data_IF_153540306366
#
_entry.id   IF_153540306366
#
_cell.length_a   1.000
_cell.length_b   1.000
_cell.length_c   1.000
_cell.angle_alpha   90.00
_cell.angle_beta   90.00
_cell.angle_gamma   90.00
#
_symmetry.space_group_name_H-M   'P 1'
#
loop_
_entity.id
_entity.type
_entity.pdbx_description
1 polymer ?
#
# COMPACT_ATOMS: atom_id res chain seq x y z
N UNK A 1 7.71 6.69 26.99
CA UNK A 1 6.96 7.92 26.37
C UNK A 1 7.16 8.50 25.15
N UNK A 2 8.12 9.14 24.74
CA UNK A 2 8.70 9.84 23.86
C UNK A 2 8.67 9.29 22.75
N UNK A 3 9.38 7.78 22.55
CA UNK A 3 9.20 6.56 21.37
C UNK A 3 7.89 6.58 20.65
N UNK A 4 6.67 6.56 21.79
CA UNK A 4 5.57 5.86 21.25
C UNK A 4 4.77 7.05 20.44
N UNK A 5 4.95 8.57 21.49
CA UNK A 5 4.16 9.22 20.26
C UNK A 5 4.64 9.81 19.10
N UNK A 6 6.15 9.34 18.77
CA UNK A 6 7.01 9.75 17.92
C UNK A 6 6.09 8.59 16.76
N UNK A 7 6.15 7.08 16.41
CA UNK A 7 5.79 6.19 16.11
C UNK A 7 4.16 6.51 15.14
N UNK A 8 3.42 6.88 16.71
CA UNK A 8 2.11 7.03 15.45
C UNK A 8 2.05 8.60 15.24
N UNK A 9 2.78 9.36 14.72
CA UNK A 9 2.77 10.73 14.41
C UNK A 9 3.55 11.26 13.23
N UNK A 10 2.53 11.95 12.12
CA UNK A 10 3.23 12.20 10.80
C UNK A 10 4.07 12.91 10.58
N UNK A 11 4.25 13.53 12.02
CA UNK A 11 5.79 14.61 12.02
C UNK A 11 7.21 13.95 12.08
N UNK A 12 7.07 12.99 12.75
CA UNK A 12 8.30 12.26 13.03
C UNK A 12 8.81 11.19 11.91
N UNK A 13 7.50 11.28 10.74
CA UNK A 13 7.42 10.02 9.50
C UNK A 13 8.71 11.28 8.73
N UNK A 14 9.70 9.63 7.94
CA UNK A 14 10.97 10.28 6.93
C UNK A 14 11.09 9.67 6.04
N UNK A 15 10.58 10.05 4.75
CA UNK A 15 11.03 9.19 3.75
C UNK A 15 12.38 8.46 3.50
N UNK A 16 13.52 8.88 4.25
CA UNK A 16 14.71 8.33 3.74
C UNK A 16 15.48 7.23 4.80
N UNK A 17 14.16 7.06 6.33
CA UNK A 17 14.50 6.80 7.34
C UNK A 17 14.04 7.04 8.52
N UNK A 18 13.23 6.75 9.16
CA UNK A 18 12.83 6.97 11.11
C UNK A 18 12.70 5.89 11.73
N UNK A 19 12.56 6.27 12.60
CA UNK A 19 12.12 5.67 13.92
C UNK A 19 11.42 3.88 13.69
N UNK A 20 10.38 4.08 12.81
CA UNK A 20 9.34 3.10 12.81
C UNK A 20 10.21 1.93 12.49
N UNK A 21 10.97 2.38 11.00
CA UNK A 21 12.33 1.46 10.35
C UNK A 21 12.99 0.77 11.48
N UNK A 22 13.73 1.56 12.38
CA UNK A 22 14.63 1.18 13.38
C UNK A 22 14.19 -0.14 13.98
N UNK A 23 12.65 0.22 14.88
CA UNK A 23 11.81 -0.83 15.17
C UNK A 23 11.23 -2.01 14.70
N UNK A 24 11.33 -1.41 13.17
CA UNK A 24 10.27 -2.83 11.99
C UNK A 24 11.67 -3.74 11.77
N UNK A 25 12.79 -3.18 11.64
CA UNK A 25 13.62 -4.11 11.62
C UNK A 25 14.66 -5.49 12.75
N UNK A 26 13.68 -5.41 13.82
CA UNK A 26 13.95 -6.23 14.51
C UNK A 26 12.92 -7.56 14.57
N UNK A 27 11.84 -7.42 13.43
CA UNK A 27 11.31 -8.21 13.05
C UNK A 27 11.61 -8.99 11.36
N UNK A 28 12.62 -8.39 10.66
CA UNK A 28 12.55 -9.03 9.43
C UNK A 28 12.67 -10.13 9.51
N UNK A 29 12.75 -10.82 8.72
CA UNK A 29 13.07 -12.93 8.57
C UNK A 29 14.51 -12.54 7.85
N UNK A 30 15.87 -12.99 8.40
CA UNK A 30 16.86 -13.40 7.72
C UNK A 30 16.71 -14.22 7.16
N UNK A 31 17.99 -14.35 5.82
CA UNK A 31 18.10 -15.11 4.84
C UNK A 31 17.44 -15.55 3.75
N UNK A 32 16.67 -14.37 3.37
CA UNK A 32 16.00 -14.36 2.42
C UNK A 32 17.06 -14.54 1.48
N UNK A 33 16.52 -15.45 0.13
CA UNK A 33 17.38 -15.79 -0.83
C UNK A 33 17.02 -14.51 -2.29
N UNK A 34 15.83 -14.46 -1.75
CA UNK A 34 14.76 -13.39 -2.57
C UNK A 34 15.02 -12.25 -2.15
N UNK A 35 15.00 -11.59 -1.17
CA UNK A 35 14.97 -10.12 -0.71
C UNK A 35 15.89 -10.17 -0.28
N UNK A 36 17.29 -10.14 -0.88
CA UNK A 36 18.77 -9.91 -0.08
C UNK A 36 18.71 -8.46 0.64
N UNK A 37 19.03 -8.36 1.71
CA UNK A 37 19.73 -7.27 2.37
C UNK A 37 21.10 -6.39 1.49
N UNK A 38 20.67 -5.01 0.94
CA UNK A 38 22.08 -4.74 -0.23
C UNK A 38 22.89 -4.56 0.94
N UNK A 39 24.31 -4.22 0.53
CA UNK A 39 25.52 -4.02 0.86
C UNK A 39 25.54 -2.99 1.74
N UNK A 40 24.76 -1.65 1.74
CA UNK A 40 23.79 -0.66 2.26
C UNK A 40 22.49 -0.73 2.64
N UNK A 41 22.03 -1.58 3.80
CA UNK A 41 20.66 -1.22 3.92
C UNK A 41 19.90 0.12 3.96
N UNK A 42 18.87 0.00 3.34
CA UNK A 42 18.08 1.36 2.90
C UNK A 42 16.55 0.55 3.39
N UNK A 43 15.95 1.36 4.47
CA UNK A 43 14.58 1.31 4.71
C UNK A 43 13.33 1.32 3.55
N UNK A 44 14.12 1.59 2.33
CA UNK A 44 12.92 1.87 1.43
C UNK A 44 13.37 0.24 0.46
N UNK A 45 13.95 -0.39 0.48
CA UNK A 45 14.13 -1.78 -0.18
C UNK A 45 12.86 -3.00 0.59
N UNK A 46 12.58 -3.93 0.13
CA UNK A 46 11.87 -5.53 0.24
C UNK A 46 12.52 -6.00 1.45
N UNK A 47 11.45 -5.81 2.49
CA UNK A 47 12.78 -6.78 3.46
C UNK A 47 10.76 -8.22 4.14
N UNK A 48 10.88 -9.25 4.65
CA UNK A 48 9.94 -10.16 4.71
C UNK A 48 9.34 -10.15 6.25
N UNK A 49 8.83 -9.89 6.76
CA UNK A 49 8.68 -9.73 7.94
C UNK A 49 8.12 -10.83 8.73
N UNK A 50 8.71 -11.11 9.78
CA UNK A 50 8.13 -12.39 10.57
C UNK A 50 6.37 -11.99 11.30
N UNK A 51 5.21 -12.08 10.76
CA UNK A 51 4.81 -11.98 11.10
C UNK A 51 4.01 -12.42 12.70
N UNK A 52 4.28 -13.89 12.91
CA UNK A 52 3.99 -14.13 14.34
C UNK A 52 4.71 -13.30 15.35
N UNK A 53 6.30 -12.75 14.93
CA UNK A 53 6.84 -11.94 15.43
C UNK A 53 6.21 -10.83 15.83
N UNK A 54 5.65 -10.62 14.58
CA UNK A 54 5.04 -8.89 15.01
C UNK A 54 3.63 -8.53 15.20
N UNK A 55 2.71 -9.52 15.50
CA UNK A 55 1.31 -9.40 15.83
C UNK A 55 1.52 -10.34 17.48
N UNK A 56 2.30 -10.97 17.54
CA UNK A 56 2.11 -11.57 18.81
C UNK A 56 3.16 -10.84 19.91
N UNK A 57 4.05 -9.93 19.46
CA UNK A 57 4.77 -9.02 20.58
C UNK A 57 4.42 -8.58 21.72
N UNK A 58 4.81 -8.70 23.18
CA UNK A 58 4.50 -7.81 23.95
C UNK A 58 4.94 -6.34 24.06
N UNK A 59 6.22 -6.17 23.47
CA UNK A 59 6.90 -4.90 22.95
C UNK A 59 6.18 -3.57 22.42
N UNK A 60 5.37 -2.96 23.62
CA UNK A 60 4.28 -1.54 23.33
C UNK A 60 5.14 -1.00 22.15
N UNK A 61 6.41 -0.86 22.00
CA UNK A 61 7.31 -0.06 21.09
C UNK A 61 7.30 -0.70 19.71
N UNK A 62 7.35 -1.81 19.04
CA UNK A 62 7.25 -2.68 18.11
C UNK A 62 5.63 -2.69 17.75
N UNK A 63 4.59 -3.02 19.05
CA UNK A 63 3.57 -2.76 18.37
C UNK A 63 2.48 -1.47 18.03
N UNK A 64 3.24 -0.35 18.40
CA UNK A 64 3.30 1.11 17.58
C UNK A 64 3.50 1.52 16.56
N UNK A 65 4.79 0.56 15.87
CA UNK A 65 5.91 0.37 14.67
C UNK A 65 4.52 0.28 13.45
N UNK A 66 4.72 0.55 12.59
CA UNK A 66 4.45 0.41 10.73
C UNK A 66 5.11 0.31 10.30
N UNK A 67 4.86 -1.46 9.49
CA UNK A 67 5.89 -1.65 8.36
C UNK A 67 5.39 -1.02 7.62
N UNK A 68 7.05 -0.32 6.24
CA UNK A 68 6.59 0.02 4.56
C UNK A 68 5.55 -0.67 4.21
N UNK A 69 5.02 -0.24 2.85
CA UNK A 69 4.43 -0.61 2.07
C UNK A 69 5.87 -1.74 0.94
N UNK A 70 6.68 -1.60 1.22
CA UNK A 70 7.32 -2.57 0.12
C UNK A 70 7.72 -3.85 1.26
N UNK A 71 7.85 -3.70 2.66
CA UNK A 71 7.98 -4.71 3.36
C UNK A 71 6.67 -5.89 3.62
N UNK A 72 5.57 -5.26 3.70
CA UNK A 72 4.47 -5.82 3.60
C UNK A 72 4.24 -6.51 2.06
N UNK A 73 4.24 -5.95 0.82
CA UNK A 73 4.25 -6.35 -0.40
C UNK A 73 5.16 -7.77 -0.58
N UNK A 74 6.71 -7.37 0.09
CA UNK A 74 7.52 -8.93 -0.09
C UNK A 74 6.91 -9.52 0.81
N UNK A 75 6.44 -9.55 2.14
CA UNK A 75 5.87 -10.65 2.92
C UNK A 75 4.72 -11.15 2.63
N UNK A 76 3.85 -10.47 1.76
CA UNK A 76 2.62 -11.05 0.90
C UNK A 76 3.14 -11.79 -0.17
N UNK A 77 3.48 -11.75 -1.07
CA UNK A 77 4.75 -12.40 -2.09
C UNK A 77 5.17 -13.70 -1.64
N UNK A 78 5.84 -13.51 -1.00
CA UNK A 78 7.36 -14.77 -0.07
C UNK A 78 5.46 -16.04 0.37
N UNK A 79 4.68 -15.24 0.99
CA UNK A 79 3.26 -16.65 1.29
C UNK A 79 3.13 -16.90 0.49
N UNK A 80 2.90 -16.34 -1.00
CA UNK A 80 1.72 -16.77 -2.55
C UNK A 80 2.42 -18.33 -3.41
N UNK A 81 3.41 -17.54 -3.92
CA UNK A 81 4.48 -18.67 -4.76
C UNK A 81 5.54 -18.01 -5.21
N UNK A 82 6.36 -18.76 -5.58
CA UNK A 82 7.76 -18.36 -6.28
C UNK A 82 7.66 -17.73 -7.66
N UNK A 83 6.73 -18.31 -8.36
CA UNK A 83 6.30 -17.64 -9.33
C UNK A 83 5.21 -16.26 -9.65
N UNK A 84 4.70 -15.71 -8.47
CA UNK A 84 3.83 -14.79 -7.65
C UNK A 84 5.12 -14.00 -7.97
N UNK A 85 6.25 -14.11 -6.74
CA UNK A 85 7.41 -13.73 -6.25
C UNK A 85 8.34 -13.15 -7.82
N UNK A 86 8.43 -13.88 -8.78
CA UNK A 86 9.11 -14.44 -9.84
C UNK A 86 8.64 -12.44 -10.92
N UNK A 87 6.97 -13.24 -10.98
CA UNK A 87 6.37 -12.39 -11.98
C UNK A 87 6.22 -10.64 -11.31
N UNK A 88 6.02 -10.81 -10.09
CA UNK A 88 6.53 -9.25 -9.45
C UNK A 88 7.72 -8.30 -9.63
N UNK A 89 8.26 -9.49 -9.46
CA UNK A 89 10.11 -8.58 -9.38
C UNK A 89 10.82 -8.31 -11.07
N UNK A 90 10.10 -9.32 -11.65
CA UNK A 90 10.38 -9.68 -13.44
C UNK A 90 10.40 -8.17 -14.21
N UNK A 91 11.51 -7.67 -14.41
CA UNK A 91 11.28 -5.82 -15.46
C UNK A 91 10.76 -5.88 -16.72
N UNK A 92 10.53 -7.26 -17.34
CA UNK A 92 9.77 -7.72 -18.69
C UNK A 92 8.25 -7.81 -18.33
N UNK A 93 8.22 -7.87 -17.22
CA UNK A 93 6.35 -7.78 -16.78
C UNK A 93 6.05 -6.83 -16.79
N UNK A 94 5.25 -5.91 -17.63
CA UNK A 94 4.71 -4.73 -18.09
C UNK A 94 3.48 -4.50 -16.57
N UNK A 95 2.67 -5.20 -16.68
CA UNK A 95 1.48 -5.13 -15.21
C UNK A 95 1.17 -6.02 -14.71
N UNK A 96 1.72 -6.30 -13.46
CA UNK A 96 1.19 -7.30 -11.97
C UNK A 96 0.18 -6.78 -11.43
N UNK A 97 -1.06 -7.09 -11.38
CA UNK A 97 -1.94 -6.87 -10.09
C UNK A 97 -2.11 -8.73 -9.15
N UNK A 98 -1.79 -8.17 -7.49
CA UNK A 98 -2.17 -8.78 -6.78
C UNK A 98 -3.27 -8.60 -6.31
N UNK A 99 -4.37 -9.54 -6.26
CA UNK A 99 -5.76 -8.97 -5.18
C UNK A 99 -6.31 -10.11 -4.32
N UNK A 100 -6.97 -9.76 -3.48
CA UNK A 100 -7.60 -10.88 -2.25
C UNK A 100 -8.81 -10.63 -1.89
N UNK A 101 -9.76 -10.95 -1.80
CA UNK A 101 -11.41 -10.77 -1.72
C UNK A 101 -11.17 -11.03 0.03
N UNK A 102 -11.61 -10.10 1.03
CA UNK A 102 -11.16 -10.31 2.10
C UNK A 102 -12.64 -11.00 2.53
N UNK A 103 -13.59 -10.78 2.31
CA UNK A 103 -15.23 -11.40 2.67
C UNK A 103 -15.78 -12.87 2.15
N UNK A 104 -14.67 -13.59 1.10
CA UNK A 104 -15.50 -14.09 0.40
C UNK A 104 -16.70 -13.62 -0.22
N UNK A 105 -17.36 -13.10 -0.26
CA UNK A 105 -18.57 -12.62 -0.53
C UNK A 105 -18.70 -11.09 -1.78
N UNK A 106 -19.68 -11.64 -2.83
CA UNK A 106 -19.39 -10.62 -4.02
C UNK A 106 -19.88 -9.50 -3.49
N UNK A 107 -18.37 -8.65 -3.56
CA UNK A 107 -18.94 -6.85 -3.12
C UNK A 107 -17.72 -6.81 -1.92
N UNK A 108 -17.37 -7.46 -1.52
CA UNK A 108 -16.78 -7.59 -0.16
C UNK A 108 -15.49 -6.51 -0.43
N UNK A 109 -14.72 -6.55 0.58
CA UNK A 109 -13.52 -5.62 0.62
C UNK A 109 -12.42 -6.54 -0.52
N UNK A 110 -11.56 -5.97 -1.33
CA UNK A 110 -10.79 -6.42 -1.89
C UNK A 110 -9.47 -5.63 -1.40
N UNK A 111 -8.42 -6.29 -1.04
CA UNK A 111 -7.07 -5.46 -1.01
C UNK A 111 -6.47 -6.10 -2.18
N UNK A 112 -5.44 -4.67 -2.87
CA UNK A 112 -4.96 -4.97 -4.19
C UNK A 112 -3.38 -4.31 -3.80
N UNK A 113 -2.55 -4.84 -4.78
CA UNK A 113 -1.05 -4.02 -5.31
C UNK A 113 -1.83 -4.64 -6.49
N UNK A 114 -1.53 -3.39 -7.36
CA UNK A 114 -0.81 -3.25 -8.75
C UNK A 114 0.37 -2.80 -9.30
N UNK A 115 1.40 -3.06 -9.66
CA UNK A 115 2.44 -2.66 -10.74
C UNK A 115 2.66 -2.45 -11.90
N UNK A 116 2.27 -1.11 -12.47
CA UNK A 116 2.47 -0.99 -13.71
C UNK A 116 4.17 -0.29 -14.22
N UNK A 117 4.58 -1.12 -14.81
CA UNK A 117 6.23 -0.55 -14.99
C UNK A 117 6.94 -0.72 -13.54
N UNK A 118 6.87 0.65 -12.99
CA UNK A 118 7.55 1.31 -11.83
C UNK A 118 6.91 1.44 -10.97
N UNK A 119 5.77 1.77 -11.33
CA UNK A 119 4.95 2.52 -10.59
C UNK A 119 3.83 1.77 -9.68
N UNK A 120 3.45 1.88 -8.44
CA UNK A 120 2.58 0.46 -7.46
C UNK A 120 1.05 1.88 -7.81
N UNK A 121 0.27 1.17 -7.25
CA UNK A 121 -1.24 1.43 -6.74
C UNK A 121 -1.02 -0.03 -5.45
N UNK A 122 -2.11 0.85 -4.35
CA UNK A 122 -2.52 -0.36 -3.61
C UNK A 122 -3.50 -0.17 -2.56
N UNK A 123 -4.06 -0.51 -2.33
CA UNK A 123 -5.28 -0.27 -1.26
C UNK A 123 -6.12 -0.94 -0.87
N UNK A 124 -7.17 -1.08 -0.64
CA UNK A 124 -8.40 -1.09 -0.06
C UNK A 124 -9.78 -1.08 -0.87
N UNK A 125 -10.67 -1.99 -1.67
CA UNK A 125 -11.47 -1.65 -2.44
C UNK A 125 -12.79 -2.19 -2.22
N UNK A 126 -14.25 -1.75 -2.49
CA UNK A 126 -15.32 -2.52 -2.80
C UNK A 126 -15.61 -2.43 -4.26
N UNK A 127 -15.77 -3.27 -4.81
CA UNK A 127 -16.09 -3.62 -6.35
C UNK A 127 -17.23 -2.98 -6.41
N UNK A 128 -18.32 -1.96 -6.95
CA UNK A 128 -19.63 -1.94 -7.31
C UNK A 128 -19.98 -2.05 -9.08
N UNK A 129 -19.07 -2.94 -9.70
CA UNK A 129 -19.31 -3.04 -11.17
C UNK A 129 -19.04 -1.93 -11.73
N UNK A 130 -19.68 -0.49 -11.90
CA UNK A 130 -19.77 0.53 -12.35
C UNK A 130 -18.12 1.33 -11.71
N UNK A 131 -17.66 0.80 -10.46
CA UNK A 131 -16.30 1.75 -10.31
C UNK A 131 -16.15 0.64 -8.77
N UNK A 132 -14.57 1.21 -8.47
CA UNK A 132 -14.07 1.03 -7.44
C UNK A 132 -13.89 1.78 -6.48
N UNK A 133 -14.72 1.28 -5.17
CA UNK A 133 -14.94 2.48 -4.21
C UNK A 133 -13.70 2.54 -3.08
N UNK A 134 -12.62 3.03 -3.06
CA UNK A 134 -11.27 2.82 -1.97
C UNK A 134 -11.96 3.32 -1.02
N UNK A 135 -12.03 2.55 0.36
CA UNK A 135 -11.61 3.06 1.49
C UNK A 135 -9.55 3.73 2.24
N UNK A 136 -8.76 3.13 1.66
CA UNK A 136 -7.60 3.11 0.94
C UNK A 136 -7.00 3.36 -0.15
N UNK A 137 -6.31 3.93 -0.52
CA UNK A 137 -5.46 4.57 -1.80
C UNK A 137 -3.98 5.08 -1.36
N UNK A 138 -3.39 4.18 -2.05
CA UNK A 138 -1.91 4.72 -2.09
C UNK A 138 -0.79 4.45 -3.30
N UNK A 139 -0.03 5.80 -3.86
CA UNK A 139 0.45 5.62 -5.09
C UNK A 139 2.04 5.39 -4.44
N UNK A 140 2.76 4.35 -5.25
CA UNK A 140 4.38 4.21 -4.52
C UNK A 140 5.01 4.04 -5.99
N UNK A 141 6.40 3.89 -5.48
CA UNK A 141 7.11 3.33 -7.20
C UNK A 141 8.33 2.99 -6.43
N UNK A 142 9.28 2.63 -7.44
CA UNK A 142 10.31 2.30 -6.77
C UNK A 142 11.37 2.76 -8.20
N UNK A 143 12.64 3.58 -7.80
CA UNK A 143 13.86 3.63 -8.85
C UNK A 143 14.31 2.62 -9.32
N UNK A 144 15.78 3.07 -9.88
CA UNK A 144 16.58 2.00 -10.55
C UNK A 144 17.19 1.11 -9.57
N UNK A 145 17.56 1.79 -8.54
CA UNK A 145 18.19 0.93 -7.32
C UNK A 145 16.76 0.23 -6.75
N UNK A 146 15.99 -0.23 -6.83
CA UNK A 146 15.21 -0.97 -6.33
C UNK A 146 13.97 -0.17 -4.90
N UNK A 147 15.05 0.91 -4.92
CA UNK A 147 14.72 1.54 -3.70
C UNK A 147 13.25 2.52 -3.72
N UNK A 148 11.65 1.51 -3.16
CA UNK A 148 10.73 2.46 -3.27
C UNK A 148 10.53 3.86 -2.58
N UNK A 149 9.83 4.45 -3.14
CA UNK A 149 9.21 5.84 -2.63
C UNK A 149 7.53 5.73 -2.73
N UNK A 150 7.01 6.85 -2.05
CA UNK A 150 5.80 7.07 -1.97
C UNK A 150 5.34 8.18 -2.44
N UNK A 151 4.29 8.16 -3.20
CA UNK A 151 4.47 9.16 -3.74
C UNK A 151 2.73 9.80 -4.01
N UNK A 152 1.97 9.10 -3.43
CA UNK A 152 0.63 9.99 -3.39
C UNK A 152 0.00 9.01 -2.43
N UNK A 153 -1.23 9.73 -1.07
CA UNK A 153 -1.74 8.89 -0.62
C UNK A 153 -3.05 9.98 -0.61
N UNK A 154 -4.21 8.50 -1.10
CA UNK A 154 -5.56 9.50 -0.73
C UNK A 154 -6.01 9.87 0.67
N UNK A 155 -6.45 11.35 1.48
CA UNK A 155 -6.21 11.55 2.53
C UNK A 155 -7.94 11.43 2.91
N UNK A 156 -8.87 10.92 1.86
CA UNK A 156 -10.32 10.78 2.59
C UNK A 156 -10.54 9.53 1.84
N UNK A 157 -11.40 8.70 1.43
CA UNK A 157 -12.23 7.87 0.84
C UNK A 157 -12.63 8.13 -0.97
N UNK A 158 -12.41 7.49 -1.88
CA UNK A 158 -12.84 7.67 -3.24
C UNK A 158 -13.03 6.53 -4.20
N UNK A 159 -13.16 6.83 -5.01
CA UNK A 159 -13.27 6.30 -6.30
C UNK A 159 -12.34 6.09 -8.06
N UNK A 160 -12.27 5.01 -8.23
CA UNK A 160 -11.65 4.82 -9.84
C UNK A 160 -12.39 3.96 -10.34
N UNK A 161 -13.53 5.12 -11.43
CA UNK A 161 -13.98 4.42 -12.74
C UNK A 161 -13.79 2.95 -13.02
N UNK A 162 -14.91 3.00 -13.61
CA UNK A 162 -15.28 1.43 -14.66
C UNK A 162 -15.48 2.15 -15.83
N UNK A 163 -15.14 1.94 -16.96
CA UNK A 163 -15.52 2.26 -18.12
C UNK A 163 -15.46 0.99 -19.31
N UNK A 164 -16.82 0.85 -19.96
CA UNK A 164 -16.43 -0.61 -20.52
C UNK A 164 -15.53 -1.51 -20.46
N UNK A 165 -15.86 -1.80 -18.59
CA UNK A 165 -15.42 -2.77 -18.28
C UNK A 165 -14.18 -3.06 -17.63
N UNK A 166 -13.30 -1.38 -18.32
CA UNK A 166 -11.66 -1.47 -17.94
C UNK A 166 -12.10 -0.30 -16.91
N UNK A 167 -11.25 -1.04 -15.75
CA UNK A 167 -10.45 -0.15 -14.61
C UNK A 167 -9.46 1.25 -14.73
N UNK A 168 -10.27 2.49 -14.80
CA UNK A 168 -9.39 3.40 -15.03
C UNK A 168 -8.46 4.11 -13.96
N UNK A 169 -7.67 2.71 -14.08
CA UNK A 169 -6.45 2.84 -12.64
C UNK A 169 -5.75 4.51 -12.55
N UNK A 170 -5.44 5.26 -13.56
CA UNK A 170 -4.82 6.37 -13.27
C UNK A 170 -5.79 7.06 -12.74
N UNK A 171 -7.18 6.93 -12.72
CA UNK A 171 -7.88 8.38 -12.18
C UNK A 171 -8.09 8.03 -10.73
N UNK A 172 -8.55 8.94 -9.91
CA UNK A 172 -9.06 8.44 -8.65
C UNK A 172 -9.62 9.90 -8.32
N UNK A 173 -11.14 9.96 -8.05
CA UNK A 173 -11.62 10.43 -7.69
C UNK A 173 -12.15 10.76 -5.85
N UNK A 174 -11.71 11.56 -4.77
CA UNK A 174 -11.86 12.12 -3.89
C UNK A 174 -13.26 11.75 -3.78
N UNK A 175 -14.30 11.38 -2.64
CA UNK A 175 -15.32 11.40 -1.60
C UNK A 175 -15.22 12.85 -1.57
N UNK A 176 -16.32 13.45 -1.90
CA UNK A 176 -15.95 15.22 -1.49
C UNK A 176 -16.58 14.51 0.05
N UNK A 177 -16.04 15.16 1.01
CA UNK A 177 -16.68 15.40 2.51
C UNK A 177 -17.48 16.69 2.11
N UNK A 178 -18.99 16.24 2.55
CA UNK A 178 -20.17 17.33 2.94
C UNK A 178 -19.17 18.19 3.94
N UNK A 179 -18.84 19.48 3.94
CA UNK A 179 -18.61 20.50 4.86
C UNK A 179 -19.69 20.37 6.04
N UNK A 180 -19.08 20.07 7.31
CA UNK A 180 -20.38 19.96 8.16
C UNK A 180 -20.02 21.51 8.48
N UNK A 181 -21.46 22.18 8.20
CA UNK A 181 -21.73 23.33 8.88
C UNK A 181 -23.14 22.92 9.63
N UNK A 182 -22.21 22.83 10.88
CA UNK A 182 -23.26 22.67 12.20
C UNK A 182 -22.91 21.78 13.54
N UNK A 183 -22.15 22.05 14.35
CA UNK A 183 -22.32 21.53 15.71
C UNK A 183 -21.98 20.12 16.52
N UNK A 184 -20.85 20.29 16.90
CA UNK A 184 -20.00 18.65 17.51
C UNK A 184 -20.95 18.29 18.15
N UNK A 185 -20.73 16.66 18.04
CA UNK A 185 -20.64 15.86 18.45
C UNK A 185 -19.62 14.71 18.09
N UNK A 186 -19.23 13.83 19.06
CA UNK A 186 -18.26 12.34 18.24
C UNK A 186 -18.50 11.80 17.37
N UNK A 187 -17.49 11.58 16.71
CA UNK A 187 -17.92 10.52 15.55
C UNK A 187 -17.92 9.10 16.18
N UNK A 188 -18.64 8.11 15.93
CA UNK A 188 -18.81 7.13 16.06
C UNK A 188 -19.60 6.34 14.80
N UNK A 189 -18.87 5.53 14.17
CA UNK A 189 -18.87 4.62 13.30
C UNK A 189 -20.59 4.54 12.93
N UNK A 190 -20.80 4.98 11.18
CA UNK A 190 -22.06 4.61 10.81
C UNK A 190 -22.56 3.44 10.48
N UNK A 191 -23.48 3.18 11.40
CA UNK A 191 -25.06 1.79 10.72
C UNK A 191 -25.51 2.20 9.92
N UNK A 192 -25.23 1.52 8.89
CA UNK A 192 -26.79 0.91 8.37
C UNK A 192 -27.92 2.57 7.93
N UNK A 193 -28.41 2.36 6.64
CA UNK A 193 -29.79 3.26 6.46
C UNK A 193 -29.75 3.23 4.82
N UNK A 194 -31.40 2.54 4.13
CA UNK A 194 -31.40 3.08 3.12
C UNK A 194 -31.81 4.55 3.19
N UNK A 195 -31.78 5.00 1.79
CA UNK A 195 -33.03 5.81 1.51
C UNK A 195 -32.17 6.31 0.17
N UNK A 196 -33.08 5.94 -1.35
CA UNK A 196 -33.24 6.90 -2.82
C UNK A 196 -33.56 8.60 -2.53
N UNK A 197 -32.78 8.84 -3.56
CA UNK A 197 -33.70 9.87 -4.32
C UNK A 197 -32.25 10.25 -5.18
N UNK A 198 -32.92 10.57 -5.97
CA UNK A 198 -32.53 10.86 -7.92
C UNK A 198 -32.32 12.31 -8.73
N UNK A 199 -32.10 12.88 -9.45
CA UNK A 199 -31.58 14.24 -10.14
C UNK A 199 -30.15 14.81 -9.75
N UNK A 200 -29.92 15.76 -10.71
CA UNK A 200 -29.53 15.73 -12.23
C UNK A 200 -28.13 16.33 -12.63
N UNK A 201 -28.33 16.56 -14.13
CA UNK A 201 -27.28 16.54 -14.91
C UNK A 201 -26.49 17.97 -14.58
N UNK A 202 -25.20 17.94 -15.34
CA UNK A 202 -24.40 19.16 -15.67
C UNK A 202 -22.95 18.83 -16.16
N UNK A 203 -22.71 18.45 -17.36
CA UNK A 203 -22.11 19.18 -18.68
C UNK A 203 -20.74 19.44 -18.12
N UNK A 204 -19.95 18.82 -18.93
CA UNK A 204 -18.81 19.17 -19.83
C UNK A 204 -17.78 20.52 -19.42
N UNK A 205 -16.74 20.81 -19.28
CA UNK A 205 -15.84 21.30 -20.06
C UNK A 205 -14.41 21.02 -19.68
N UNK A 206 -13.21 19.98 -21.03
CA UNK A 206 -11.40 19.70 -20.20
C UNK A 206 -11.66 21.26 -20.76
N UNK A 207 -10.27 21.25 -20.47
CA UNK A 207 -8.99 21.50 -21.21
C UNK A 207 -7.85 21.52 -20.88
N UNK A 208 -7.33 20.65 -21.97
CA UNK A 208 -5.89 20.74 -22.88
C UNK A 208 -4.71 20.48 -22.17
N UNK A 209 -4.01 19.46 -23.03
CA UNK A 209 -2.12 19.50 -22.25
C UNK A 209 -1.45 20.51 -23.41
N UNK A 210 -0.41 20.90 -22.47
CA UNK A 210 0.89 21.25 -23.15
C UNK A 210 2.00 21.18 -22.22
N UNK A 211 2.99 20.29 -22.91
CA UNK A 211 4.19 19.23 -22.49
C UNK A 211 5.42 20.45 -22.01
N UNK A 212 5.81 20.79 -20.90
CA UNK A 212 7.29 21.47 -20.44
C UNK A 212 8.14 20.31 -20.15
N UNK A 213 9.56 19.92 -21.34
CA UNK A 213 10.90 20.41 -20.96
C UNK A 213 11.09 19.60 -19.37
N UNK A 214 12.34 18.67 -19.46
CA UNK A 214 12.60 18.17 -18.76
C UNK A 214 13.52 18.80 -18.84
N UNK A 215 14.36 19.76 -17.70
CA UNK A 215 15.99 20.43 -17.58
C UNK A 215 16.22 19.29 -16.41
N UNK A 216 17.30 18.72 -16.62
CA UNK A 216 18.58 17.96 -16.10
C UNK A 216 19.46 19.29 -15.82
N UNK A 217 19.89 19.72 -14.39
CA UNK A 217 21.16 20.02 -13.86
C UNK A 217 21.55 19.01 -12.74
N UNK A 218 22.86 19.21 -12.81
CA UNK A 218 23.89 18.54 -12.78
C UNK A 218 23.88 18.27 -10.89
N UNK A 219 24.18 17.31 -10.42
CA UNK A 219 24.92 17.04 -9.02
C UNK A 219 25.78 18.28 -8.72
N UNK A 220 25.86 18.41 -7.43
CA UNK A 220 26.46 18.86 -6.25
C UNK A 220 26.33 18.52 -4.59
N UNK A 221 27.34 18.09 -4.07
CA UNK A 221 27.60 17.38 -3.05
C UNK A 221 26.39 18.06 -1.63
N UNK A 222 26.18 17.54 -0.46
CA UNK A 222 26.16 17.70 0.83
C UNK A 222 24.89 18.28 1.34
N UNK A 223 24.03 17.70 0.67
CA UNK A 223 22.54 18.17 1.25
C UNK A 223 21.86 17.35 2.61
N UNK A 224 21.90 17.65 3.61
CA UNK A 224 21.00 17.32 5.00
C UNK A 224 19.45 17.48 4.59
N UNK A 225 18.94 16.63 3.96
CA UNK A 225 17.66 16.40 3.63
C UNK A 225 16.88 16.92 4.52
N UNK A 226 16.45 18.10 4.48
CA UNK A 226 15.68 18.72 5.36
C UNK A 226 14.39 18.29 5.33
N UNK A 227 13.32 17.64 6.59
CA UNK A 227 12.49 16.99 6.23
C UNK A 227 11.42 17.99 7.06
N UNK A 228 11.12 19.41 6.63
CA UNK A 228 10.66 20.58 6.98
C UNK A 228 9.60 20.76 5.71
N UNK A 229 8.17 19.98 5.83
CA UNK A 229 6.91 20.54 5.11
C UNK A 229 5.49 19.97 6.12
N UNK A 230 5.44 21.11 6.42
CA UNK A 230 4.35 20.67 7.67
C UNK A 230 3.05 20.85 6.44
N UNK A 231 2.79 21.26 5.40
CA UNK A 231 1.61 21.28 4.73
C UNK A 231 1.07 19.66 4.23
N UNK A 232 -0.22 19.17 4.85
CA UNK A 232 -0.64 17.88 4.75
C UNK A 232 -1.44 18.18 3.48
N UNK A 233 -0.59 17.22 2.26
CA UNK A 233 -1.00 17.24 1.09
C UNK A 233 -0.74 16.02 0.67
N UNK A 234 -1.55 15.30 -0.02
CA UNK A 234 -1.66 14.33 -0.31
C UNK A 234 -0.45 13.73 -1.27
N UNK A 235 0.26 14.54 -2.05
CA UNK A 235 1.27 14.09 -2.73
C UNK A 235 2.44 14.82 -1.61
N UNK A 236 2.48 14.87 -0.15
CA UNK A 236 3.67 15.32 0.70
C UNK A 236 4.40 13.76 1.33
N UNK A 237 5.57 13.99 1.17
CA UNK A 237 5.86 12.25 0.79
C UNK A 237 6.32 11.78 2.54
N UNK A 238 6.16 12.57 3.17
CA UNK A 238 5.76 12.13 4.69
C UNK A 238 4.34 11.46 4.90
N UNK A 239 3.52 12.05 4.07
CA UNK A 239 1.64 12.20 4.74
C UNK A 239 1.40 10.87 3.90
N UNK A 240 2.26 10.75 2.78
CA UNK A 240 2.05 9.45 1.67
C UNK A 240 2.69 8.16 2.63
N UNK A 241 3.90 8.15 3.60
CA UNK A 241 4.54 7.24 3.54
C UNK A 241 3.62 6.80 5.02
N UNK A 242 2.75 8.06 5.49
CA UNK A 242 2.25 7.61 6.90
C UNK A 242 1.09 6.68 6.47
N UNK A 243 0.32 6.86 5.92
CA UNK A 243 -0.84 6.07 5.38
C UNK A 243 0.05 4.83 4.19
N UNK A 244 0.48 4.68 4.02
CA UNK A 244 1.11 3.54 2.95
C UNK A 244 1.29 2.82 4.53
N UNK A 245 2.10 2.88 5.70
CA UNK A 245 2.21 2.43 6.78
C UNK A 245 1.18 1.77 7.35
N UNK A 246 -0.19 2.68 7.50
CA UNK A 246 -1.39 2.24 7.60
C UNK A 246 -1.92 0.81 6.74
N UNK A 247 -1.65 1.42 5.24
CA UNK A 247 -2.21 0.44 4.81
C UNK A 247 -1.26 -0.83 4.20
N UNK A 248 -0.08 -1.20 4.11
CA UNK A 248 0.71 -2.04 5.05
C UNK A 248 0.38 -2.78 6.32
N UNK A 249 0.28 -2.10 6.99
CA UNK A 249 -0.14 -3.23 8.31
C UNK A 249 -2.07 -3.86 8.01
N UNK A 250 -2.80 -3.17 7.37
CA UNK A 250 -3.99 -3.39 7.08
C UNK A 250 -3.66 -4.77 6.61
N UNK A 251 -3.00 -5.10 5.11
CA UNK A 251 -2.61 -6.17 4.30
C UNK A 251 -1.87 -7.47 4.98
N UNK A 252 -0.70 -7.18 6.21
CA UNK A 252 -0.30 -7.86 7.25
C UNK A 252 -1.26 -8.85 7.79
N UNK A 253 -1.83 -7.55 8.65
CA UNK A 253 -3.01 -8.35 9.61
C UNK A 253 -3.84 -9.25 8.98
N UNK A 254 -4.60 -8.70 7.45
CA UNK A 254 -5.57 -9.86 7.10
C UNK A 254 -4.61 -11.14 6.72
N UNK A 255 -3.29 -10.84 6.10
CA UNK A 255 -2.60 -12.57 6.06
C UNK A 255 -2.49 -13.49 7.13
N UNK A 256 -2.12 -12.69 8.17
CA UNK A 256 -1.95 -13.26 9.75
C UNK A 256 -3.14 -14.19 9.81
N UNK A 257 -4.52 -13.32 10.37
CA UNK A 257 -5.25 -14.09 11.01
C UNK A 257 -5.88 -14.94 10.15
N UNK A 258 -5.50 -14.65 8.94
CA UNK A 258 -6.56 -16.11 7.84
C UNK A 258 -5.47 -17.23 7.81
N UNK A 259 -3.87 -17.04 8.05
CA UNK A 259 -2.97 -18.13 7.90
C UNK A 259 -2.58 -19.10 9.51
N UNK A 260 -3.45 -18.11 10.70
CA UNK A 260 -2.98 -18.20 11.74
C UNK A 260 -4.59 -19.17 12.29
N UNK A 261 -5.52 -18.48 11.83
CA UNK A 261 -6.99 -19.59 11.36
C UNK A 261 -7.24 -20.59 11.08
N UNK A 262 -6.26 -20.65 10.32
CA UNK A 262 -6.48 -21.84 8.83
C UNK A 262 -7.58 -21.76 8.20
N UNK A 263 -7.75 -20.55 7.84
CA UNK A 263 -8.72 -20.21 7.22
C UNK A 263 -8.73 -20.73 5.41
N UNK A 264 -9.27 -20.73 4.85
CA UNK A 264 -9.27 -20.65 3.29
C UNK A 264 -8.86 -19.69 2.83
N UNK A 265 -7.52 -19.10 3.02
CA UNK A 265 -6.87 -18.16 2.21
C UNK A 265 -6.34 -18.31 0.78
N UNK A 266 -7.44 -17.69 -0.10
CA UNK A 266 -7.61 -17.20 -1.33
C UNK A 266 -6.93 -16.29 -1.69
N UNK A 267 -5.93 -15.94 -2.86
CA UNK A 267 -5.65 -14.94 -3.33
C UNK A 267 -5.56 -15.15 -5.01
N UNK A 268 -5.67 -14.18 -6.15
CA UNK A 268 -5.65 -14.10 -7.33
C UNK A 268 -3.97 -13.13 -7.50
N UNK A 269 -3.29 -13.65 -8.66
CA UNK A 269 -2.76 -12.78 -9.10
C UNK A 269 -2.51 -12.80 -10.21
N UNK A 270 -2.04 -11.32 -11.32
CA UNK A 270 -2.19 -11.85 -13.30
C UNK A 270 -0.87 -10.85 -13.32
N UNK A 271 -0.10 -11.54 -14.18
CA UNK A 271 0.96 -10.74 -14.85
C UNK A 271 0.46 -10.78 -16.49
N UNK A 272 0.43 -9.43 -16.71
CA UNK A 272 -0.04 -9.64 -18.45
C UNK A 272 -0.76 -10.10 -19.12
N UNK A 273 -1.91 -10.02 -18.33
CA UNK A 273 -3.31 -10.56 -18.51
C UNK A 273 -3.51 -12.08 -18.25
N UNK A 274 -2.63 -12.91 -17.79
CA UNK A 274 -2.70 -14.01 -17.27
C UNK A 274 -2.74 -14.25 -15.87
N UNK A 275 -4.14 -14.96 -15.26
CA UNK A 275 -4.70 -15.20 -14.22
C UNK A 275 -4.32 -16.49 -13.39
N UNK A 276 -4.09 -16.33 -12.34
CA UNK A 276 -3.45 -17.61 -11.23
C UNK A 276 -4.24 -17.29 -9.80
N UNK A 277 -5.02 -18.05 -9.73
CA UNK A 277 -5.59 -18.36 -8.57
C UNK A 277 -4.75 -19.25 -7.50
N UNK A 278 -4.53 -18.89 -6.25
CA UNK A 278 -3.79 -19.94 -5.58
C UNK A 278 -4.62 -20.15 -4.02
N UNK A 279 -4.01 -20.42 -3.58
CA UNK A 279 -4.25 -20.42 -1.40
C UNK A 279 -3.04 -20.51 -1.12
N UNK A 280 -2.82 -19.20 0.26
CA UNK A 280 -2.02 -19.01 0.81
C UNK A 280 -1.22 -19.79 1.73
N UNK A 281 -0.07 -19.81 1.79
CA UNK A 281 0.68 -20.88 2.56
C UNK A 281 1.51 -20.02 3.85
N UNK A 282 1.51 -20.93 5.46
CA UNK A 282 2.72 -20.54 6.03
C UNK A 282 3.95 -20.49 5.67
N UNK A 283 4.27 -21.61 4.82
CA UNK A 283 5.84 -21.37 4.64
C UNK A 283 6.32 -20.05 3.34
N UNK A 284 6.86 -20.18 3.77
CA UNK A 284 7.88 -18.63 3.33
C UNK A 284 8.66 -19.33 1.91
N UNK A 285 8.84 -18.46 0.83
CA UNK A 285 9.21 -18.64 -0.36
C UNK A 285 10.85 -17.71 -0.20
N UNK A 286 12.01 -18.60 -0.82
CA UNK A 286 12.88 -18.34 -0.40
C UNK A 286 13.70 -18.31 0.76
N UNK A 287 12.99 -19.11 1.89
CA UNK A 287 13.95 -19.00 2.92
C UNK A 287 13.50 -20.73 3.42
N UNK A 288 15.21 -21.39 4.17
CA UNK A 288 15.27 -22.38 3.96
C UNK A 288 15.67 -23.17 2.73
N UNK A 289 16.42 -24.42 3.06
CA UNK A 289 16.92 -25.40 2.03
C UNK A 289 15.85 -26.07 1.38
N UNK A 290 16.02 -25.05 0.03
CA UNK A 290 14.83 -26.14 -0.86
C UNK A 290 15.63 -27.11 -1.81
N UNK A 291 16.05 -28.17 -1.69
CA UNK A 291 16.71 -29.13 -2.40
C UNK A 291 15.62 -28.99 -4.04
#
# INVERSE_FOLDING_TARGET
RDKLAMLQNTYHTCPSGDICDEVMSACFVNGSRIFRNSSVPSPRNMHVIDLAGYFNTQDPVLRAANPRLCDAVATILSHTSSECVAAFLDPGVREFVYKREVEGRKGGNVLTVRRLDNKIIAGSYRNLGFSLQWSLYVKAGFGATGQWHDDYAAPVAGSTPIVDGVVMWDVFTPTRATSPEGDGQAGGWPHRGEHRSSSSSSSVQAPQTSPRKITLSDANEGDKVQCQDDEISPRNAKFALYQSRLLARYLLWDIWVRLEGRYDCKASWEADGEVRELRLKQALVGFGDEE
#
